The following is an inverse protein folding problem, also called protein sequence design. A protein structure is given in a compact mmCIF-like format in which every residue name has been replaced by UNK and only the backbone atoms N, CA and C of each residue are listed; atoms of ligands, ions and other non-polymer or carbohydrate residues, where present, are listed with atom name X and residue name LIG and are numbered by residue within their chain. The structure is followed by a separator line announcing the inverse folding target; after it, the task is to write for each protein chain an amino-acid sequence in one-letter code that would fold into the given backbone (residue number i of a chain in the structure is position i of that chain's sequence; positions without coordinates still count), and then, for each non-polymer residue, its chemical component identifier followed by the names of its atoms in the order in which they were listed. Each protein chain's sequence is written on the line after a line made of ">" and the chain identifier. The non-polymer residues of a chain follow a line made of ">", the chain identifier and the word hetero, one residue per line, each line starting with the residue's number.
data_IF_063667982012
#
_entry.id   IF_063667982012
#
_cell.length_a   1.000
_cell.length_b   1.000
_cell.length_c   1.000
_cell.angle_alpha   90.00
_cell.angle_beta   90.00
_cell.angle_gamma   90.00
#
_symmetry.space_group_name_H-M   'P 1'
#
loop_
_entity.id
_entity.type
_entity.pdbx_description
1 polymer ?
#
# COMPACT_ATOMS: atom_id res chain seq x y z
N UNK A 1 -50.46 6.56 -37.00
CA UNK A 1 -49.92 6.19 -35.98
C UNK A 1 -48.94 4.94 -36.24
N UNK A 2 -48.03 4.96 -36.57
CA UNK A 2 -47.04 3.78 -36.30
C UNK A 2 -46.30 3.58 -35.25
N UNK A 3 -46.48 2.20 -34.46
CA UNK A 3 -46.26 2.49 -33.28
C UNK A 3 -44.85 2.17 -33.28
N UNK A 4 -44.45 3.77 -32.38
CA UNK A 4 -42.61 3.74 -32.18
C UNK A 4 -42.19 2.35 -31.21
N UNK A 5 -41.72 1.26 -31.85
CA UNK A 5 -40.53 0.02 -30.70
C UNK A 5 -39.96 1.03 -30.29
N UNK A 6 -40.13 1.39 -28.92
CA UNK A 6 -39.38 1.79 -27.76
C UNK A 6 -38.53 0.54 -27.76
N UNK A 7 -37.73 0.31 -28.75
CA UNK A 7 -36.56 -1.21 -27.66
C UNK A 7 -36.11 -0.20 -26.49
N UNK A 8 -37.00 -0.64 -25.45
CA UNK A 8 -36.55 -0.28 -24.17
C UNK A 8 -35.13 -1.35 -24.08
N UNK A 9 -34.20 -0.72 -23.68
CA UNK A 9 -32.82 -1.14 -23.64
C UNK A 9 -32.62 -1.25 -22.21
N UNK A 10 -33.40 -3.01 -22.05
CA UNK A 10 -33.13 -3.24 -20.93
C UNK A 10 -32.24 -4.10 -20.40
N UNK A 11 -31.10 -3.46 -19.47
CA UNK A 11 -30.48 -4.25 -18.50
C UNK A 11 -29.50 -5.39 -19.07
N UNK A 12 -28.86 -5.19 -19.87
CA UNK A 12 -27.73 -6.15 -20.02
C UNK A 12 -26.83 -6.30 -18.96
N UNK A 13 -27.06 -6.11 -17.38
CA UNK A 13 -26.31 -6.48 -16.85
C UNK A 13 -25.22 -7.80 -16.84
N UNK A 14 -24.11 -7.68 -17.21
CA UNK A 14 -23.00 -8.76 -17.54
C UNK A 14 -22.70 -9.00 -16.06
N UNK A 15 -23.48 -10.64 -15.76
CA UNK A 15 -22.98 -11.84 -15.14
C UNK A 15 -21.81 -11.72 -14.49
N UNK A 16 -20.68 -12.07 -14.98
CA UNK A 16 -19.31 -11.72 -14.76
C UNK A 16 -18.86 -10.62 -14.18
N UNK A 17 -18.74 -9.83 -14.25
CA UNK A 17 -18.68 -8.36 -14.22
C UNK A 17 -19.13 -8.22 -12.43
N UNK A 18 -20.12 -8.20 -12.39
CA UNK A 18 -21.33 -8.22 -11.35
C UNK A 18 -21.04 -8.72 -10.12
N UNK A 19 -20.53 -10.53 -10.73
CA UNK A 19 -20.35 -11.38 -9.97
C UNK A 19 -18.90 -10.99 -9.28
N UNK A 20 -17.86 -10.64 -9.89
CA UNK A 20 -16.34 -10.29 -9.45
C UNK A 20 -16.78 -9.17 -8.97
N UNK A 21 -16.94 -7.88 -9.42
CA UNK A 21 -16.42 -6.71 -8.10
C UNK A 21 -17.62 -7.17 -6.67
N UNK A 22 -18.55 -8.16 -6.79
CA UNK A 22 -19.18 -8.71 -5.75
C UNK A 22 -18.75 -9.26 -5.04
N UNK A 23 -17.81 -9.69 -5.78
CA UNK A 23 -17.30 -11.00 -4.92
C UNK A 23 -15.89 -10.41 -3.66
N UNK A 24 -16.14 -11.55 -2.21
CA UNK A 24 -15.40 -11.38 -1.47
C UNK A 24 -13.78 -10.72 -1.62
N UNK A 25 -13.54 -9.87 -1.23
CA UNK A 25 -12.55 -9.08 -1.47
C UNK A 25 -11.99 -8.34 -2.64
N UNK A 26 -13.03 -8.10 -3.54
CA UNK A 26 -12.85 -7.15 -4.16
C UNK A 26 -13.38 -6.05 -4.59
N UNK A 27 -13.99 -5.38 -3.28
CA UNK A 27 -14.78 -4.44 -2.94
C UNK A 27 -13.75 -2.93 -3.41
N UNK A 28 -12.57 -3.33 -3.69
CA UNK A 28 -11.50 -2.03 -4.14
C UNK A 28 -12.01 -1.50 -5.82
N UNK A 29 -12.39 -2.52 -6.36
CA UNK A 29 -12.79 -2.43 -8.04
C UNK A 29 -13.61 -1.50 -8.08
N UNK A 30 -13.83 -0.87 -9.21
CA UNK A 30 -15.01 -0.17 -9.96
C UNK A 30 -15.72 -1.31 -11.40
N UNK A 31 -16.75 -1.33 -11.51
CA UNK A 31 -17.13 -1.78 -12.36
C UNK A 31 -16.69 -0.94 -13.57
N UNK A 32 -16.11 -1.71 -14.60
CA UNK A 32 -15.21 -1.30 -16.13
C UNK A 32 -16.65 -1.38 -17.21
N UNK A 33 -16.90 -0.38 -17.93
CA UNK A 33 -17.92 0.28 -19.30
C UNK A 33 -17.57 -0.91 -19.91
N UNK A 34 -18.64 -1.81 -20.32
CA UNK A 34 -18.04 -2.50 -22.08
C UNK A 34 -18.28 -1.77 -22.86
N UNK A 35 -18.03 -1.19 -23.16
CA UNK A 35 -17.90 -0.39 -24.44
C UNK A 35 -16.22 -0.32 -24.26
N UNK A 36 -15.38 -0.05 -23.20
CA UNK A 36 -13.96 0.30 -22.75
C UNK A 36 -13.27 -1.68 -22.70
N UNK A 37 -14.05 -2.22 -22.98
CA UNK A 37 -13.45 -3.63 -23.14
C UNK A 37 -13.55 -4.22 -23.93
N UNK A 38 -15.11 -3.55 -24.96
CA UNK A 38 -14.92 -4.72 -26.17
C UNK A 38 -13.61 -3.65 -27.17
N UNK A 39 -13.07 -2.11 -26.94
CA UNK A 39 -12.23 -1.60 -27.70
C UNK A 39 -11.08 -2.01 -27.63
N UNK A 40 -10.61 -2.78 -28.56
CA UNK A 40 -9.47 -3.20 -29.22
C UNK A 40 -8.06 -2.76 -28.84
N UNK A 41 -8.36 -1.26 -28.83
CA UNK A 41 -7.33 -0.49 -28.34
C UNK A 41 -6.56 -0.04 -27.66
N UNK A 42 -7.69 0.03 -26.51
CA UNK A 42 -7.61 0.12 -24.89
C UNK A 42 -7.07 -1.34 -24.41
N UNK A 43 -6.87 -2.15 -25.12
CA UNK A 43 -6.20 -3.69 -24.48
C UNK A 43 -5.01 -4.10 -25.52
N UNK A 44 -4.49 -3.01 -25.66
CA UNK A 44 -3.44 -3.64 -26.37
C UNK A 44 -1.88 -3.97 -25.78
N UNK A 45 -1.28 -5.05 -25.97
CA UNK A 45 0.19 -5.76 -25.61
C UNK A 45 -0.48 -6.33 -24.44
N UNK A 46 -1.68 -6.12 -23.65
CA UNK A 46 -2.43 -7.58 -22.97
C UNK A 46 -2.51 -8.96 -22.89
N UNK A 47 -2.86 -9.17 -24.67
CA UNK A 47 -2.38 -10.56 -25.58
C UNK A 47 -0.82 -11.32 -25.14
N UNK A 48 -0.28 -10.04 -24.81
CA UNK A 48 1.29 -11.04 -24.50
C UNK A 48 1.26 -11.40 -22.85
N UNK A 49 0.92 -10.90 -22.08
CA UNK A 49 0.51 -10.78 -20.91
C UNK A 49 0.05 -11.51 -20.12
N UNK A 50 -1.24 -12.05 -20.82
CA UNK A 50 -2.64 -12.88 -20.34
C UNK A 50 -2.75 -14.26 -21.11
N UNK A 51 -2.43 -15.66 -20.41
CA UNK A 51 -2.59 -16.80 -21.28
C UNK A 51 -3.98 -17.10 -21.26
N UNK A 52 -4.56 -17.69 -22.63
CA UNK A 52 -5.74 -18.35 -23.18
C UNK A 52 -6.44 -16.50 -23.15
N UNK A 53 -6.02 -15.24 -23.64
CA UNK A 53 -6.53 -14.19 -23.58
C UNK A 53 -8.20 -14.14 -24.52
N UNK A 54 -7.90 -14.65 -25.22
CA UNK A 54 -9.52 -14.76 -25.96
C UNK A 54 -10.56 -15.38 -25.04
N UNK A 55 -10.36 -16.57 -25.10
CA UNK A 55 -11.00 -17.33 -23.71
C UNK A 55 -11.20 -16.47 -22.71
N UNK A 56 -10.44 -15.92 -21.91
CA UNK A 56 -10.40 -14.95 -20.80
C UNK A 56 -11.30 -13.68 -21.26
N UNK A 57 -10.90 -13.36 -22.31
CA UNK A 57 -11.72 -11.62 -22.85
C UNK A 57 -13.40 -12.40 -22.85
N UNK A 58 -13.08 -13.84 -23.66
CA UNK A 58 -15.32 -13.71 -24.04
C UNK A 58 -15.78 -14.41 -22.44
N UNK A 59 -14.91 -14.76 -21.50
CA UNK A 59 -15.74 -15.03 -20.22
C UNK A 59 -16.01 -13.84 -19.54
N UNK A 60 -15.49 -13.01 -20.00
CA UNK A 60 -15.39 -11.49 -18.91
C UNK A 60 -16.73 -10.47 -20.10
N UNK A 61 -16.66 -10.89 -21.05
CA UNK A 61 -17.68 -10.29 -22.16
C UNK A 61 -19.20 -11.33 -21.67
N UNK A 62 -19.07 -12.69 -21.16
CA UNK A 62 -20.28 -13.32 -20.95
C UNK A 62 -20.72 -13.83 -22.50
N UNK A 63 -19.41 -14.13 -23.10
CA UNK A 63 -19.74 -14.75 -25.03
C UNK A 63 -19.29 -15.93 -24.82
N UNK A 64 -18.32 -16.39 -23.50
CA UNK A 64 -17.85 -17.61 -23.27
C UNK A 64 -18.76 -19.02 -23.41
N UNK A 65 -18.88 -20.01 -23.89
CA UNK A 65 -19.49 -21.14 -24.65
C UNK A 65 -18.54 -22.45 -23.03
N UNK A 66 -19.50 -23.13 -22.44
CA UNK A 66 -19.50 -23.88 -21.26
C UNK A 66 -18.66 -25.32 -21.80
N UNK A 67 -18.37 -25.68 -22.70
CA UNK A 67 -17.95 -26.40 -23.04
C UNK A 67 -16.76 -27.08 -23.37
N UNK A 68 -15.80 -26.94 -21.87
CA UNK A 68 -14.50 -27.52 -21.68
C UNK A 68 -14.20 -27.90 -20.76
N UNK A 69 -13.28 -28.69 -20.66
CA UNK A 69 -12.70 -29.20 -19.58
C UNK A 69 -12.51 -28.55 -17.71
N UNK A 70 -13.00 -29.36 -17.11
CA UNK A 70 -12.61 -28.44 -15.38
C UNK A 70 -11.43 -27.92 -15.15
N UNK A 71 -10.41 -28.60 -15.55
CA UNK A 71 -9.09 -28.04 -14.91
C UNK A 71 -8.63 -26.43 -16.31
N UNK A 72 -9.20 -26.96 -17.57
CA UNK A 72 -8.83 -26.00 -18.66
C UNK A 72 -9.80 -25.20 -17.77
N UNK A 73 -11.15 -24.89 -17.36
CA UNK A 73 -11.57 -23.56 -16.83
C UNK A 73 -11.67 -23.26 -16.08
N UNK A 74 -10.99 -23.26 -15.18
CA UNK A 74 -9.96 -23.19 -13.55
C UNK A 74 -9.11 -22.24 -14.23
N UNK A 75 -8.38 -22.39 -15.41
CA UNK A 75 -6.86 -21.83 -15.86
C UNK A 75 -7.60 -20.70 -16.90
N UNK A 76 -8.48 -20.36 -17.12
CA UNK A 76 -9.30 -19.67 -17.90
C UNK A 76 -10.10 -18.40 -17.19
N UNK A 77 -10.80 -18.87 -15.89
CA UNK A 77 -11.44 -18.23 -15.11
C UNK A 77 -10.30 -17.27 -14.08
N UNK A 78 -8.73 -18.31 -13.90
CA UNK A 78 -7.73 -17.17 -13.26
C UNK A 78 -7.26 -16.47 -14.12
N UNK A 79 -7.07 -16.87 -15.79
CA UNK A 79 -6.64 -15.54 -16.46
C UNK A 79 -8.06 -14.61 -16.72
N UNK A 80 -8.56 -14.72 -16.74
CA UNK A 80 -10.21 -13.60 -16.50
C UNK A 80 -9.45 -12.75 -15.47
N UNK A 81 -9.50 -13.14 -14.19
CA UNK A 81 -9.50 -12.45 -13.17
C UNK A 81 -8.17 -11.58 -13.68
N UNK A 82 -7.63 -12.03 -14.11
CA UNK A 82 -5.80 -11.18 -14.13
C UNK A 82 -6.08 -9.99 -15.22
N UNK A 83 -7.02 -10.42 -16.39
CA UNK A 83 -6.79 -9.48 -17.47
C UNK A 83 -8.14 -8.41 -17.19
N UNK A 84 -9.00 -8.96 -16.11
CA UNK A 84 -9.76 -7.78 -15.32
C UNK A 84 -8.80 -6.68 -14.66
N UNK A 85 -8.32 -7.27 -14.23
CA UNK A 85 -7.15 -6.78 -13.23
C UNK A 85 -5.95 -5.32 -13.79
N UNK A 86 -6.06 -6.38 -14.96
CA UNK A 86 -5.16 -5.47 -15.81
C UNK A 86 -5.43 -4.54 -16.88
N UNK A 87 -6.54 -4.84 -17.30
CA UNK A 87 -7.39 -3.35 -17.99
C UNK A 87 -8.39 -2.33 -16.82
N UNK A 88 -8.55 -2.78 -15.50
CA UNK A 88 -8.85 -2.06 -14.17
C UNK A 88 -7.68 -1.09 -14.45
N UNK A 89 -6.62 -1.36 -14.07
CA UNK A 89 -5.07 -0.31 -14.08
C UNK A 89 -5.43 0.99 -14.79
N UNK A 90 -5.68 -0.05 -16.56
CA UNK A 90 -5.98 1.08 -17.04
C UNK A 90 -7.49 2.13 -17.25
N UNK A 91 -8.22 1.45 -16.93
CA UNK A 91 -9.45 2.07 -16.66
C UNK A 91 -9.80 3.35 -15.65
N UNK A 92 -9.10 2.92 -14.53
CA UNK A 92 -9.62 3.94 -13.66
C UNK A 92 -8.57 5.03 -13.29
N UNK A 93 -7.52 5.36 -14.69
CA UNK A 93 -7.13 6.36 -14.75
C UNK A 93 -7.73 7.14 -16.24
N UNK A 94 -9.05 6.61 -16.76
CA UNK A 94 -9.50 7.35 -17.94
C UNK A 94 -11.06 8.82 -17.10
N UNK A 95 -11.37 9.40 -17.94
CA UNK A 95 -11.94 10.16 -17.07
C UNK A 95 -13.91 9.49 -16.68
N UNK A 96 -13.72 8.32 -17.32
CA UNK A 96 -15.21 7.37 -16.51
C UNK A 96 -14.95 6.95 -15.77
N UNK A 97 -13.46 6.37 -15.45
CA UNK A 97 -12.93 5.20 -14.34
C UNK A 97 -12.85 5.84 -13.46
N UNK A 98 -12.21 7.39 -13.46
CA UNK A 98 -11.79 8.39 -12.33
C UNK A 98 -13.20 8.64 -11.74
N UNK A 99 -14.00 9.14 -12.31
CA UNK A 99 -15.88 9.09 -11.63
C UNK A 99 -16.02 7.83 -10.65
N UNK A 100 -16.01 6.56 -11.39
CA UNK A 100 -16.97 5.63 -10.37
C UNK A 100 -15.66 5.90 -9.21
N UNK A 101 -14.62 5.90 -9.19
CA UNK A 101 -13.60 5.97 -8.56
C UNK A 101 -13.71 6.92 -7.00
N UNK A 102 -13.96 7.93 -7.83
CA UNK A 102 -14.43 9.46 -6.94
C UNK A 102 -15.37 8.90 -5.89
N UNK A 103 -16.42 8.39 -6.26
CA UNK A 103 -17.54 7.85 -5.86
C UNK A 103 -17.50 7.11 -4.25
N UNK A 104 -16.65 5.94 -5.03
CA UNK A 104 -16.01 5.06 -3.96
C UNK A 104 -15.51 5.42 -3.00
N UNK A 105 -14.49 6.60 -3.57
CA UNK A 105 -14.01 7.29 -2.61
C UNK A 105 -14.87 8.46 -1.45
N UNK A 106 -15.78 8.80 -2.00
CA UNK A 106 -16.49 9.39 -0.92
C UNK A 106 -17.20 8.76 -0.11
N UNK A 107 -17.69 7.34 -0.62
CA UNK A 107 -18.16 6.31 0.78
C UNK A 107 -17.32 5.63 1.68
N UNK A 108 -16.20 6.00 1.57
CA UNK A 108 -14.91 5.65 1.92
C UNK A 108 -14.62 3.77 2.07
N UNK A 109 -15.21 3.24 0.62
CA UNK A 109 -15.15 1.94 0.80
C UNK A 109 -13.46 1.63 0.83
N UNK A 110 -12.72 2.51 0.28
CA UNK A 110 -11.42 1.48 0.48
C UNK A 110 -10.83 1.71 1.87
N UNK A 111 -11.28 2.39 2.43
CA UNK A 111 -11.39 2.39 4.08
C UNK A 111 -10.81 3.51 4.66
N UNK A 112 -10.00 3.28 5.69
CA UNK A 112 -9.76 4.93 6.72
C UNK A 112 -8.26 4.89 7.13
N UNK A 113 -7.62 6.11 7.19
CA UNK A 113 -6.22 6.05 7.36
C UNK A 113 -6.47 5.93 9.21
N UNK A 114 -5.47 4.84 9.12
CA UNK A 114 -4.54 4.16 10.77
C UNK A 114 -4.24 5.15 11.78
N UNK A 115 -3.84 6.22 10.95
CA UNK A 115 -3.32 7.47 11.84
C UNK A 115 -4.65 8.54 12.45
N UNK A 116 -4.48 8.28 13.77
CA UNK A 116 -5.10 9.09 14.86
C UNK A 116 -5.39 10.50 14.25
N UNK A 117 -4.32 11.00 14.17
CA UNK A 117 -4.37 12.58 13.71
C UNK A 117 -4.90 12.94 11.78
N UNK A 118 -5.03 11.58 11.58
CA UNK A 118 -5.65 11.66 10.23
C UNK A 118 -7.63 11.88 10.55
N UNK A 119 -7.93 11.80 10.88
CA UNK A 119 -8.94 11.92 11.87
C UNK A 119 -9.85 11.23 10.87
N UNK A 120 -9.94 9.99 10.61
CA UNK A 120 -10.71 8.76 9.68
C UNK A 120 -10.64 9.15 8.23
N UNK A 121 -9.47 10.17 7.62
CA UNK A 121 -9.74 10.70 6.28
C UNK A 121 -10.19 8.93 5.43
N UNK A 122 -10.45 9.00 4.08
CA UNK A 122 -10.75 8.11 3.53
C UNK A 122 -9.08 7.75 2.64
N UNK A 123 -9.31 6.81 2.24
CA UNK A 123 -7.73 6.36 1.37
C UNK A 123 -8.26 6.23 0.04
N UNK A 124 -7.27 6.04 -0.87
CA UNK A 124 -7.11 5.10 -2.39
C UNK A 124 -6.43 4.03 -2.42
N UNK A 125 -6.23 3.36 -2.80
CA UNK A 125 -5.80 2.13 -3.82
C UNK A 125 -4.61 2.86 -4.14
N UNK A 126 -3.42 1.88 -4.01
CA UNK A 126 -1.71 2.40 -4.92
C UNK A 126 -1.51 0.75 -4.84
N UNK A 127 -1.31 1.03 -6.33
CA UNK A 127 -0.23 -0.25 -6.62
C UNK A 127 1.47 0.34 -6.58
N UNK A 128 2.21 -0.55 -5.16
CA UNK A 128 3.86 0.22 -5.53
C UNK A 128 4.56 -0.30 -6.34
N UNK A 129 3.85 -1.14 -7.51
CA UNK A 129 4.58 -1.68 -8.77
C UNK A 129 3.53 -1.67 -9.83
N UNK A 130 3.58 -1.43 -10.97
CA UNK A 130 2.36 -1.37 -12.29
C UNK A 130 2.94 -2.87 -12.62
N UNK A 131 3.84 -3.84 -12.42
CA UNK A 131 4.15 -5.02 -12.78
C UNK A 131 4.00 -6.18 -12.24
N UNK A 132 3.13 -7.44 -12.39
CA UNK A 132 2.55 -7.84 -12.22
C UNK A 132 2.97 -9.10 -10.91
N UNK A 133 2.71 -9.25 -10.14
CA UNK A 133 2.90 -10.23 -9.09
C UNK A 133 4.21 -10.12 -8.05
N UNK A 134 4.33 -8.91 -8.43
CA UNK A 134 5.52 -8.21 -7.19
C UNK A 134 5.12 -7.92 -5.86
N UNK A 135 3.58 -6.98 -5.84
CA UNK A 135 3.25 -6.49 -4.41
C UNK A 135 1.66 -6.23 -4.55
N UNK A 136 0.92 -6.54 -3.31
CA UNK A 136 -0.19 -6.39 -3.08
C UNK A 136 -0.54 -4.88 -3.22
N UNK A 137 -1.94 -4.25 -3.50
CA UNK A 137 -2.02 -3.32 -3.18
C UNK A 137 -2.15 -2.97 -1.80
N UNK A 138 -1.79 -1.42 -2.29
CA UNK A 138 -1.58 -0.89 -0.57
C UNK A 138 -2.99 0.72 -0.73
N UNK A 139 -2.94 1.52 0.34
CA UNK A 139 -3.67 2.55 0.71
C UNK A 139 -2.74 3.73 0.39
N UNK A 140 -3.17 4.59 -0.03
CA UNK A 140 -2.68 5.65 -0.14
C UNK A 140 -3.63 6.97 0.74
N UNK A 141 -2.97 7.68 1.70
CA UNK A 141 -3.88 8.79 2.41
C UNK A 141 -3.01 10.02 2.17
N UNK A 142 -4.39 10.65 1.56
CA UNK A 142 -4.01 12.11 0.55
C UNK A 142 -3.86 13.72 2.03
N UNK A 143 -3.94 13.09 3.36
CA UNK A 143 -4.00 14.03 4.51
C UNK A 143 -2.77 14.06 5.06
N UNK A 144 -1.93 12.72 4.82
CA UNK A 144 -0.55 12.56 5.74
C UNK A 144 0.51 11.70 4.67
N UNK A 145 -0.13 12.05 3.34
CA UNK A 145 0.97 11.38 1.51
C UNK A 145 1.81 10.56 2.50
N UNK A 146 1.29 9.18 2.84
CA UNK A 146 1.61 8.06 3.46
C UNK A 146 0.81 6.92 3.22
N UNK A 147 1.31 5.84 2.73
CA UNK A 147 1.28 4.28 2.13
C UNK A 147 0.84 3.64 3.50
N UNK A 148 -0.37 2.95 3.66
CA UNK A 148 -0.63 1.74 4.18
C UNK A 148 -1.23 0.59 4.39
N UNK A 149 -0.91 -0.47 4.68
CA UNK A 149 -1.60 -2.16 3.98
C UNK A 149 -2.87 -2.03 4.61
N UNK A 150 -3.71 -2.45 3.39
CA UNK A 150 -5.31 -2.94 3.86
C UNK A 150 -5.32 -3.73 5.12
N UNK A 151 -6.33 -3.34 5.90
CA UNK A 151 -6.37 -3.85 7.38
C UNK A 151 -6.84 -5.17 7.25
N UNK A 152 -7.32 -5.35 6.24
CA UNK A 152 -7.77 -6.94 5.62
C UNK A 152 -6.93 -7.86 5.24
N UNK A 153 -6.82 -9.25 5.43
CA UNK A 153 -5.83 -10.21 5.30
C UNK A 153 -6.75 -10.32 3.56
N UNK A 154 -8.19 -9.88 3.03
CA UNK A 154 -8.93 -10.39 1.94
C UNK A 154 -7.99 -9.11 0.92
N UNK A 155 -8.28 -8.07 1.28
CA UNK A 155 -7.40 -7.15 0.26
C UNK A 155 -6.19 -6.95 0.39
N UNK A 156 -5.32 -7.80 0.83
CA UNK A 156 -3.86 -7.89 1.18
C UNK A 156 -3.92 -9.23 -0.04
N UNK A 157 -4.14 -10.11 -0.49
CA UNK A 157 -4.35 -11.18 -1.52
C UNK A 157 -4.12 -9.88 -2.94
N UNK A 158 -4.92 -9.31 -3.14
CA UNK A 158 -5.16 -8.46 -4.48
C UNK A 158 -3.75 -7.66 -4.86
N UNK A 159 -3.18 -7.95 -6.21
CA UNK A 159 -2.10 -7.38 -6.82
C UNK A 159 -2.22 -5.76 -6.87
N UNK A 160 -1.38 -5.24 -6.45
CA UNK A 160 -1.04 -3.60 -6.81
C UNK A 160 -1.10 -3.25 -8.29
N UNK A 161 -0.84 -3.87 -8.92
CA UNK A 161 -0.94 -3.47 -10.23
C UNK A 161 -1.83 -3.42 -10.82
N UNK A 162 -3.24 -3.77 -10.44
CA UNK A 162 -4.59 -3.71 -11.13
C UNK A 162 -4.62 -2.27 -10.65
N UNK A 163 -4.11 -1.66 -9.77
CA UNK A 163 -4.63 -0.10 -9.38
C UNK A 163 -3.62 0.56 -10.25
N UNK A 164 -2.39 0.49 -10.21
CA UNK A 164 -1.34 1.31 -10.69
C UNK A 164 -0.42 1.76 -9.76
N UNK A 165 0.44 2.92 -9.98
CA UNK A 165 1.43 3.98 -9.45
C UNK A 165 0.81 4.69 -9.69
N UNK A 166 0.39 5.19 -10.32
CA UNK A 166 -0.16 6.53 -10.78
C UNK A 166 -1.83 6.90 -10.48
N UNK A 167 -2.84 6.28 -10.27
CA UNK A 167 -3.89 6.30 -10.18
C UNK A 167 -4.45 7.43 -9.07
N UNK A 168 -3.72 7.22 -7.82
CA UNK A 168 -4.29 8.37 -6.64
C UNK A 168 -3.57 9.74 -7.24
N UNK A 169 -2.29 10.42 -7.75
CA UNK A 169 -1.86 11.32 -8.01
C UNK A 169 -2.88 12.20 -8.90
N UNK A 170 -3.09 10.88 -10.48
CA UNK A 170 -3.76 11.69 -11.72
C UNK A 170 -5.88 11.85 -10.79
N UNK A 171 -6.06 11.05 -10.11
CA UNK A 171 -7.09 11.72 -9.19
C UNK A 171 -7.53 12.80 -8.67
N UNK A 172 -6.02 13.41 -8.03
CA UNK A 172 -5.64 14.52 -7.46
C UNK A 172 -5.85 15.61 -8.20
N UNK A 173 -5.04 15.20 -9.49
CA UNK A 173 -4.73 16.01 -10.63
C UNK A 173 -5.90 16.75 -11.22
N UNK A 174 -6.87 15.38 -11.69
CA UNK A 174 -8.23 15.73 -12.35
C UNK A 174 -9.14 16.44 -11.41
N UNK A 175 -9.67 15.87 -10.07
CA UNK A 175 -9.91 16.59 -8.71
C UNK A 175 -9.44 17.22 -7.52
N UNK A 176 -8.99 18.50 -8.06
CA UNK A 176 -8.08 19.40 -6.58
C UNK A 176 -8.71 19.68 -5.71
N UNK A 177 -10.28 20.05 -5.82
CA UNK A 177 -11.44 19.65 -4.50
C UNK A 177 -11.19 18.34 -3.48
N UNK A 178 -10.90 17.19 -4.26
CA UNK A 178 -11.26 16.02 -3.20
C UNK A 178 -9.65 16.49 -1.99
N UNK A 179 -8.36 17.23 -2.47
CA UNK A 179 -7.34 16.81 -1.79
C UNK A 179 -7.74 17.65 -0.29
N UNK A 180 -7.56 17.31 0.80
CA UNK A 180 -7.70 17.24 2.01
C UNK A 180 -6.71 18.56 2.67
N UNK A 181 -6.94 19.50 3.21
CA UNK A 181 -6.09 20.32 3.76
C UNK A 181 -5.72 19.94 4.83
N UNK A 182 -4.06 20.22 4.99
CA UNK A 182 -2.94 19.55 5.44
C UNK A 182 -3.20 19.88 6.82
N UNK A 183 -2.57 19.00 8.06
CA UNK A 183 -2.49 19.57 9.09
C UNK A 183 -1.45 19.24 9.66
N UNK A 184 -0.84 20.31 10.41
CA UNK A 184 0.85 20.45 10.83
C UNK A 184 0.85 19.67 12.12
N UNK A 185 -0.39 19.52 12.59
CA UNK A 185 -0.22 18.66 14.14
C UNK A 185 0.00 17.26 14.23
N UNK A 186 1.29 17.35 15.24
CA UNK A 186 1.97 15.68 14.74
C UNK A 186 1.77 15.47 16.44
N UNK A 187 2.04 14.50 17.05
CA UNK A 187 1.24 13.19 18.51
C UNK A 187 2.50 14.07 19.17
N UNK A 188 2.10 14.76 20.33
CA UNK A 188 3.03 15.38 21.54
C UNK A 188 3.40 14.21 22.30
N UNK A 189 3.62 12.97 22.96
CA UNK A 189 4.24 12.70 23.79
C UNK A 189 4.67 13.01 25.12
N UNK A 190 3.87 13.14 26.13
CA UNK A 190 3.00 13.64 27.06
C UNK A 190 3.74 12.40 28.93
N UNK A 191 4.11 12.86 29.65
CA UNK A 191 4.13 12.40 30.39
C UNK A 191 4.07 12.51 32.01
N UNK A 192 2.79 12.71 32.58
CA UNK A 192 2.29 13.34 33.46
C UNK A 192 1.49 14.33 33.40
N UNK A 193 1.31 15.01 32.20
CA UNK A 193 1.08 15.97 31.23
C UNK A 193 2.21 17.16 30.70
N UNK A 194 3.71 16.68 30.98
CA UNK A 194 4.55 17.42 30.64
C UNK A 194 5.01 16.91 29.54
N UNK A 195 5.58 17.72 28.66
CA UNK A 195 6.23 17.38 27.32
C UNK A 195 7.21 17.07 27.84
N UNK A 196 7.65 15.76 26.61
CA UNK A 196 9.37 15.01 26.64
C UNK A 196 10.24 16.34 26.06
N UNK A 197 11.23 16.76 26.56
CA UNK A 197 12.02 17.60 26.20
C UNK A 197 12.84 16.68 24.90
N UNK A 198 13.70 17.37 23.92
CA UNK A 198 13.52 16.80 22.43
C UNK A 198 15.42 16.14 23.00
N UNK A 199 15.82 16.69 23.87
CA UNK A 199 17.14 16.17 24.46
C UNK A 199 16.78 14.86 25.16
N UNK A 200 15.54 14.38 25.93
CA UNK A 200 15.53 12.81 25.93
C UNK A 200 15.09 11.98 25.08
N UNK A 201 14.84 12.63 23.82
CA UNK A 201 14.46 11.16 22.61
C UNK A 201 15.94 11.01 22.10
N UNK A 202 16.66 12.41 21.87
CA UNK A 202 17.88 12.23 21.28
C UNK A 202 19.09 11.47 22.45
N UNK A 203 19.06 11.81 24.13
CA UNK A 203 19.71 10.54 24.83
C UNK A 203 19.61 9.22 25.19
N UNK A 204 18.08 8.80 24.78
CA UNK A 204 17.51 7.33 24.14
C UNK A 204 18.32 6.97 22.99
N UNK A 205 18.28 7.31 21.95
CA UNK A 205 18.93 7.42 20.52
C UNK A 205 20.69 6.99 20.86
N UNK A 206 20.95 8.12 22.10
CA UNK A 206 22.90 7.67 22.06
C UNK A 206 22.91 6.55 23.30
N UNK A 207 21.88 6.05 23.99
CA UNK A 207 22.02 5.29 25.02
C UNK A 207 21.83 3.66 24.07
N UNK A 208 21.12 3.79 23.07
CA UNK A 208 20.80 2.42 22.51
C UNK A 208 22.05 2.58 20.83
N UNK A 209 22.31 3.34 20.63
CA UNK A 209 23.89 3.65 20.00
C UNK A 209 24.88 2.89 20.59
N UNK A 210 25.01 3.40 21.99
CA UNK A 210 26.09 2.76 22.77
C UNK A 210 25.80 1.42 23.44
N UNK A 211 24.72 1.02 23.28
CA UNK A 211 24.69 -0.34 23.68
C UNK A 211 24.49 -1.36 22.39
N UNK A 212 24.48 -0.91 21.33
CA UNK A 212 25.24 -1.72 20.08
C UNK A 212 26.53 -1.46 19.73
N UNK A 213 27.07 -0.45 20.20
CA UNK A 213 28.83 -0.27 20.29
C UNK A 213 29.40 -1.26 21.05
N UNK A 214 28.45 -1.16 22.23
CA UNK A 214 29.22 -2.46 22.97
C UNK A 214 28.88 -3.88 22.83
N UNK A 215 28.37 -3.74 22.44
CA UNK A 215 27.66 -5.58 21.68
C UNK A 215 28.47 -5.88 20.79
N UNK A 216 28.98 -5.11 19.75
CA UNK A 216 29.32 -4.94 18.64
C UNK A 216 31.45 -5.01 18.98
N UNK A 217 31.73 -4.27 20.38
CA UNK A 217 33.23 -4.41 20.89
C UNK A 217 33.34 -5.66 21.73
N UNK A 218 31.91 -6.40 22.16
CA UNK A 218 32.34 -7.75 22.89
C UNK A 218 32.65 -8.78 22.27
N UNK A 219 32.04 -8.51 20.67
CA UNK A 219 31.78 -9.56 19.20
C UNK A 219 33.73 -9.33 18.92
N UNK A 220 33.75 -8.00 18.72
CA UNK A 220 35.77 -7.95 18.05
C UNK A 220 36.42 -8.30 19.18
N UNK A 221 36.10 -9.25 20.08
CA UNK A 221 37.02 -8.99 21.62
C UNK A 221 38.25 -8.13 21.86
N UNK A 222 37.94 -6.68 21.79
CA UNK A 222 38.65 -5.57 22.14
C UNK A 222 38.28 -5.70 23.91
N UNK A 223 36.85 -6.57 24.35
CA UNK A 223 36.85 -6.23 25.39
C UNK A 223 37.23 -7.21 26.34
N UNK A 224 37.82 -7.73 27.25
CA UNK A 224 37.46 -8.98 28.35
C UNK A 224 36.77 -8.79 28.95
N UNK A 225 35.63 -9.48 29.28
CA UNK A 225 34.42 -9.63 30.50
C UNK A 225 34.92 -9.09 31.95
N UNK A 226 36.16 -8.59 32.21
CA UNK A 226 36.66 -8.32 32.83
C UNK A 226 36.95 -6.33 32.97
N UNK A 227 37.28 -6.15 31.63
CA UNK A 227 37.27 -4.69 31.27
C UNK A 227 36.44 -3.88 31.40
N UNK A 228 35.80 -2.71 32.49
CA UNK A 228 34.51 -1.81 32.56
C UNK A 228 34.88 -0.81 31.85
N UNK A 229 34.83 -0.76 30.57
CA UNK A 229 35.55 0.29 29.64
C UNK A 229 34.91 1.68 30.04
N UNK A 230 33.30 1.94 30.47
CA UNK A 230 32.58 2.73 31.12
C UNK A 230 32.64 2.40 32.61
N UNK A 231 32.45 3.91 33.02
CA UNK A 231 31.98 3.84 34.51
C UNK A 231 30.22 3.75 34.74
N UNK A 232 30.08 2.89 35.65
CA UNK A 232 28.48 2.90 36.05
C UNK A 232 28.42 3.53 37.22
N UNK A 233 28.03 4.78 36.34
CA UNK A 233 27.46 5.78 37.70
C UNK A 233 25.88 5.18 38.31
N UNK A 234 26.31 4.62 39.45
CA UNK A 234 25.43 3.67 40.21
C UNK A 234 24.11 4.10 40.41
N UNK A 235 23.52 5.00 39.89
CA UNK A 235 21.66 5.86 39.42
C UNK A 235 21.41 5.26 38.32
N UNK A 236 22.28 4.58 37.48
CA UNK A 236 21.55 4.29 36.08
C UNK A 236 20.41 3.00 36.54
N UNK A 237 18.79 3.77 36.08
CA UNK A 237 17.96 2.49 36.35
C UNK A 237 17.87 1.55 35.60
N UNK A 238 19.26 1.17 34.61
CA UNK A 238 19.39 -0.28 34.28
C UNK A 238 19.94 -1.12 35.14
N UNK A 239 19.12 -1.79 36.47
CA UNK A 239 19.71 -2.14 37.43
C UNK A 239 20.43 -3.90 36.72
N UNK A 240 21.20 -4.38 37.35
CA UNK A 240 22.08 -5.63 37.80
C UNK A 240 21.71 -6.81 36.93
N UNK A 241 20.78 -7.01 35.55
CA UNK A 241 20.21 -8.40 35.17
C UNK A 241 21.42 -8.63 34.80
N UNK A 242 21.90 -9.64 34.69
CA UNK A 242 23.00 -10.48 33.99
C UNK A 242 22.89 -10.49 32.59
N UNK A 243 23.70 -9.97 32.26
CA UNK A 243 23.96 -9.75 30.59
C UNK A 243 23.98 -11.22 29.89
N UNK A 244 23.52 -12.70 30.54
CA UNK A 244 23.30 -13.53 29.98
C UNK A 244 22.28 -13.84 29.67
N UNK A 245 20.96 -13.32 29.25
CA UNK A 245 19.76 -13.80 29.17
C UNK A 245 20.18 -13.42 27.38
N UNK A 246 20.05 -14.36 26.84
CA UNK A 246 19.40 -14.47 24.99
C UNK A 246 18.67 -13.27 24.97
N UNK A 247 19.50 -12.15 24.28
CA UNK A 247 18.16 -11.13 23.81
C UNK A 247 17.22 -11.82 22.92
N UNK A 248 16.10 -12.18 23.34
CA UNK A 248 15.32 -12.45 22.19
C UNK A 248 14.54 -11.33 22.15
N UNK A 249 15.48 -10.79 20.78
CA UNK A 249 14.29 -9.39 20.00
C UNK A 249 13.02 -9.22 20.22
N UNK A 250 13.23 -8.41 21.35
CA UNK A 250 11.57 -7.16 21.75
C UNK A 250 11.96 -6.17 20.79
N UNK A 251 11.83 -6.25 19.62
CA UNK A 251 10.95 -5.45 18.59
C UNK A 251 11.73 -3.81 18.52
N UNK A 252 12.19 -3.30 19.53
CA UNK A 252 12.79 -1.98 19.33
C UNK A 252 13.87 -1.44 18.18
N UNK A 253 12.60 -2.25 16.74
CA UNK A 253 13.18 -1.67 15.49
C UNK A 253 13.39 -0.41 14.41
N UNK A 254 14.48 -0.42 15.04
CA UNK A 254 15.39 1.18 14.15
C UNK A 254 14.50 2.31 13.59
N UNK A 255 13.53 3.18 13.85
CA UNK A 255 13.11 4.28 13.47
C UNK A 255 14.51 4.92 12.60
N UNK A 256 15.08 4.17 11.78
CA UNK A 256 15.83 5.72 11.35
C UNK A 256 15.58 6.29 9.98
N UNK A 257 15.16 7.16 9.67
CA UNK A 257 14.88 8.17 8.61
C UNK A 257 16.88 8.81 8.33
N UNK A 258 16.93 7.95 7.11
CA UNK A 258 18.58 8.27 6.23
C UNK A 258 18.61 9.61 5.99
N UNK A 259 18.41 10.66 6.04
CA UNK A 259 17.66 11.78 5.08
C UNK A 259 18.95 12.90 5.86
N UNK A 260 19.17 12.69 7.23
CA UNK A 260 20.16 13.77 7.73
C UNK A 260 21.25 13.14 8.77
N UNK A 261 22.00 13.02 7.83
CA UNK A 261 23.73 12.84 8.07
C UNK A 261 24.40 13.58 7.75
N UNK A 262 24.60 14.91 7.91
CA UNK A 262 25.91 15.61 7.58
C UNK A 262 26.62 15.33 7.59
N UNK A 263 27.53 14.89 6.58
CA UNK A 263 28.74 14.40 6.24
C UNK A 263 29.76 15.91 6.76
N UNK A 264 30.27 15.93 7.55
CA UNK A 264 31.60 16.74 8.82
C UNK A 264 32.42 16.09 7.83
N UNK A 265 33.43 16.64 6.55
CA UNK A 265 34.62 16.68 6.04
C UNK A 265 35.59 17.76 6.29
N UNK A 266 36.21 16.89 7.52
CA UNK A 266 37.98 17.41 8.35
C UNK A 266 39.06 17.51 7.26
N UNK A 267 39.09 18.76 6.37
CA UNK A 267 39.86 18.99 5.29
C UNK A 267 41.42 19.00 6.15
N UNK A 268 41.93 18.08 6.53
CA UNK A 268 43.45 18.69 6.96
C UNK A 268 44.27 19.69 6.35
N UNK A 269 44.52 20.85 6.56
CA UNK A 269 45.67 21.77 6.33
C UNK A 269 46.48 21.37 6.67
N UNK A 270 48.19 20.84 5.49
CA UNK A 270 49.17 20.81 6.00
C UNK A 270 50.25 22.23 5.71
N UNK A 271 50.98 22.45 6.14
CA UNK A 271 51.76 24.00 5.50
C UNK A 271 53.14 23.00 4.79
#
# INVERSE_FOLDING_TARGET
>A
MEDFQSETDSDYTSYWRDWFISSRGNEYFCEIDEEYITDRFNLTGLNTEVHYYQHALDLITDVFDLDCEDDMREQIEKAARHLYGLVHARYIVTTRGLAKMVDKFKKADFGRCPRVLCESQALLPFGPNDVPHQKSVKLFCAKCEDIYNPKSSRHAAIDGAYFGSSFHNILFQVYPALVPTKSRRRYEPKVFGFRVHAAASVARWQDAERREMRIRLKHAGVVSSETQLFIEDAESSDGDGDDNEDLEDNGDQRMIDDSQVPMASTGRATA
#
